data_IF_982774433515
#
_entry.id   IF_982774433515
#
_cell.length_a   1.000
_cell.length_b   1.000
_cell.length_c   1.000
_cell.angle_alpha   90.00
_cell.angle_beta   90.00
_cell.angle_gamma   90.00
#
_symmetry.space_group_name_H-M   'P 1'
#
loop_
_entity.id
_entity.type
_entity.pdbx_description
1 polymer ?
#
# COMPACT_ATOMS: atom_id res chain seq x y z
N UNK A 1 6.34 12.51 2.48
CA UNK A 1 7.77 12.99 1.68
C UNK A 1 8.26 11.72 1.24
N UNK A 2 8.01 10.78 1.23
CA UNK A 2 8.55 9.17 0.88
C UNK A 2 8.21 9.25 -0.87
N UNK A 3 7.35 10.01 -1.39
CA UNK A 3 6.67 10.27 -2.75
C UNK A 3 7.35 11.24 -3.48
N UNK A 4 8.34 11.73 -2.71
CA UNK A 4 8.95 13.67 -3.38
C UNK A 4 9.94 12.56 -4.64
N UNK A 5 9.62 13.63 -5.67
CA UNK A 5 11.11 13.35 -6.78
C UNK A 5 12.09 14.56 -6.82
N UNK A 6 12.98 14.36 -7.12
CA UNK A 6 14.21 14.97 -7.24
C UNK A 6 13.98 16.48 -7.02
N UNK A 7 12.91 17.47 -8.04
CA UNK A 7 13.03 18.33 -7.97
C UNK A 7 11.73 18.84 -7.15
N UNK A 8 11.17 18.45 -6.33
CA UNK A 8 10.42 18.89 -5.31
C UNK A 8 10.80 18.88 -4.12
N UNK A 9 11.80 17.77 -3.53
CA UNK A 9 12.97 18.48 -2.61
C UNK A 9 13.75 19.38 -2.98
N UNK A 10 14.35 19.84 -3.99
CA UNK A 10 15.21 21.11 -4.46
C UNK A 10 14.10 22.21 -3.97
N UNK A 11 12.83 22.13 -4.70
CA UNK A 11 12.32 23.36 -4.48
C UNK A 11 11.70 23.42 -3.17
N UNK A 12 11.35 22.96 -2.06
CA UNK A 12 11.30 22.74 -0.76
C UNK A 12 12.85 23.18 0.16
N UNK A 13 13.87 23.01 -0.53
CA UNK A 13 14.97 23.43 -0.59
C UNK A 13 14.85 25.26 -0.74
N UNK A 14 14.80 25.61 -1.59
CA UNK A 14 14.68 26.94 -2.06
C UNK A 14 14.13 27.45 -1.27
N UNK A 15 12.37 26.76 -0.73
CA UNK A 15 12.01 27.89 -0.26
C UNK A 15 12.51 28.29 1.30
N UNK A 16 12.91 26.66 2.31
CA UNK A 16 13.29 26.99 3.45
C UNK A 16 14.65 26.45 3.25
N UNK A 17 15.57 27.49 3.23
CA UNK A 17 17.06 26.50 3.10
C UNK A 17 17.03 25.80 4.53
N UNK A 18 17.96 25.07 4.00
CA UNK A 18 19.33 24.53 5.38
C UNK A 18 19.53 25.12 6.46
N UNK A 19 20.32 26.37 5.54
CA UNK A 19 20.69 27.31 6.39
C UNK A 19 20.60 28.30 7.32
N UNK A 20 19.07 28.58 7.00
CA UNK A 20 17.80 28.77 7.68
C UNK A 20 17.75 29.34 8.86
N UNK A 21 18.13 30.40 9.73
CA UNK A 21 17.99 30.15 11.01
C UNK A 21 16.15 30.62 11.72
N UNK A 22 15.61 31.31 11.00
CA UNK A 22 14.40 31.93 11.15
C UNK A 22 13.27 30.98 11.07
N UNK A 23 13.15 30.08 9.81
CA UNK A 23 12.22 29.06 9.48
C UNK A 23 12.63 27.48 10.16
N UNK A 24 11.31 26.98 10.02
CA UNK A 24 11.62 25.54 10.98
C UNK A 24 10.35 24.18 10.22
N UNK A 25 11.29 23.38 9.62
CA UNK A 25 10.63 22.71 8.83
C UNK A 25 10.49 21.38 9.45
N UNK A 26 9.33 20.84 8.93
CA UNK A 26 8.73 19.44 9.88
C UNK A 26 8.22 18.62 8.77
N UNK A 27 8.88 17.10 9.15
CA UNK A 27 8.94 16.07 7.96
C UNK A 27 8.29 15.20 8.74
N UNK A 28 7.38 14.53 7.41
CA UNK A 28 6.19 13.09 8.14
C UNK A 28 6.43 12.13 6.56
N UNK A 29 6.95 11.20 6.64
CA UNK A 29 6.82 10.07 5.63
C UNK A 29 7.31 8.82 6.62
N UNK A 30 7.11 7.84 5.44
CA UNK A 30 7.80 6.10 5.37
C UNK A 30 8.12 5.66 4.72
N UNK A 31 9.91 5.37 4.48
CA UNK A 31 10.20 5.11 3.66
C UNK A 31 10.11 3.86 3.09
N UNK A 32 9.44 3.18 4.03
CA UNK A 32 9.54 1.45 3.70
C UNK A 32 7.99 1.42 2.64
N UNK A 33 7.17 2.52 2.71
CA UNK A 33 6.00 2.84 2.11
C UNK A 33 6.22 3.45 1.04
N UNK A 34 7.21 4.08 -0.05
CA UNK A 34 7.72 4.49 -1.14
C UNK A 34 7.81 3.72 -2.51
N UNK A 35 6.31 3.79 -2.90
CA UNK A 35 6.40 2.71 -4.25
C UNK A 35 5.80 3.51 -5.43
N UNK A 36 6.27 4.83 -5.35
CA UNK A 36 5.96 5.64 -6.44
C UNK A 36 7.27 5.84 -7.28
N UNK A 37 8.76 5.26 -7.38
CA UNK A 37 9.63 5.44 -7.86
C UNK A 37 9.49 5.25 -9.25
N UNK A 38 8.64 4.59 -9.97
CA UNK A 38 8.23 4.38 -11.20
C UNK A 38 7.21 5.67 -11.81
N UNK A 39 7.13 6.81 -10.94
CA UNK A 39 7.07 8.14 -10.78
C UNK A 39 7.86 9.37 -10.48
N UNK A 40 8.96 8.74 -10.16
CA UNK A 40 10.23 9.65 -10.06
C UNK A 40 10.14 9.65 -8.80
N UNK A 41 9.80 9.18 -8.17
CA UNK A 41 10.01 9.26 -6.57
C UNK A 41 11.36 9.02 -6.06
N UNK A 42 11.94 9.12 -5.09
CA UNK A 42 13.32 9.05 -4.77
C UNK A 42 13.39 8.79 -3.10
N UNK A 43 13.44 7.75 -2.78
CA UNK A 43 13.70 7.20 -1.30
C UNK A 43 13.97 7.62 -0.64
N UNK A 44 15.56 7.81 -1.12
CA UNK A 44 16.62 8.65 -0.60
C UNK A 44 16.69 10.64 -0.12
N UNK A 45 15.45 10.89 -0.51
CA UNK A 45 15.46 12.14 -0.31
C UNK A 45 14.95 12.33 1.62
N UNK A 46 14.72 10.90 1.78
CA UNK A 46 14.26 11.43 3.44
C UNK A 46 15.72 10.82 4.07
N UNK A 47 16.29 10.60 3.59
CA UNK A 47 17.97 10.21 3.85
C UNK A 47 18.65 11.87 4.00
N UNK A 48 18.59 12.34 2.75
CA UNK A 48 19.26 13.90 1.92
C UNK A 48 18.28 14.79 3.05
N UNK A 49 17.13 14.98 3.41
CA UNK A 49 16.60 15.48 3.93
C UNK A 49 17.39 15.48 5.77
N UNK A 50 17.42 14.08 6.14
CA UNK A 50 18.08 14.35 7.41
C UNK A 50 19.33 14.70 7.62
N UNK A 51 19.98 14.97 6.36
CA UNK A 51 21.67 15.50 6.60
C UNK A 51 21.65 16.49 6.12
N UNK A 52 21.05 17.01 5.38
CA UNK A 52 20.64 18.36 4.80
C UNK A 52 20.43 19.62 5.88
N UNK A 53 19.51 19.06 6.58
CA UNK A 53 18.58 20.09 7.81
C UNK A 53 19.33 19.62 9.04
N UNK A 54 20.43 18.78 9.20
CA UNK A 54 20.76 18.32 10.57
C UNK A 54 20.03 17.69 11.40
N UNK A 55 18.51 16.73 11.17
CA UNK A 55 17.83 16.99 11.74
C UNK A 55 18.68 16.13 13.63
N UNK A 56 18.15 16.76 14.05
CA UNK A 56 18.81 16.18 15.56
C UNK A 56 17.56 15.38 16.21
N UNK A 57 16.21 15.17 15.86
CA UNK A 57 15.43 14.59 16.53
C UNK A 57 14.81 13.99 15.37
N UNK A 58 14.95 12.46 15.62
CA UNK A 58 13.73 11.37 14.84
C UNK A 58 12.95 11.02 15.27
N UNK A 59 11.91 10.88 15.13
CA UNK A 59 10.22 10.35 15.98
C UNK A 59 9.96 9.20 14.94
N UNK A 60 10.01 8.05 15.35
CA UNK A 60 9.83 6.31 14.80
C UNK A 60 8.36 6.18 15.50
N UNK A 61 7.19 6.28 14.80
CA UNK A 61 5.85 5.96 14.79
C UNK A 61 6.03 4.29 14.81
N UNK A 62 6.41 3.42 15.87
CA UNK A 62 6.57 1.93 15.64
C UNK A 62 4.83 1.02 16.15
N UNK A 63 4.40 1.56 16.87
CA UNK A 63 3.45 1.00 17.21
C UNK A 63 1.89 0.85 16.15
N UNK A 64 1.39 -0.01 16.09
CA UNK A 64 0.33 0.00 14.94
C UNK A 64 -0.74 -0.20 15.57
N UNK A 65 -1.93 0.52 15.33
CA UNK A 65 -3.40 0.41 15.79
C UNK A 65 -4.03 -0.79 14.89
N UNK A 66 -3.73 -0.97 13.66
CA UNK A 66 -4.70 -1.25 12.85
C UNK A 66 -4.74 -2.50 12.56
N UNK A 67 -3.36 -3.43 12.62
CA UNK A 67 -3.28 -4.60 11.97
C UNK A 67 -2.92 -5.75 13.77
N UNK A 68 -3.03 -7.07 13.42
CA UNK A 68 -2.50 -8.21 14.27
C UNK A 68 -1.01 -8.52 14.54
N UNK A 69 -0.82 -8.90 14.96
CA UNK A 69 0.89 -9.18 15.11
C UNK A 69 1.43 -9.81 13.44
N UNK A 70 0.15 -10.92 13.40
CA UNK A 70 0.50 -11.88 12.40
C UNK A 70 1.16 -11.01 11.20
N UNK A 71 0.06 -10.10 11.17
CA UNK A 71 -0.05 -9.51 9.70
C UNK A 71 1.53 -8.36 9.97
N UNK A 72 2.02 -7.76 10.96
CA UNK A 72 3.17 -7.16 11.24
C UNK A 72 4.45 -7.75 10.92
N UNK A 73 4.70 -8.77 11.51
CA UNK A 73 5.62 -9.69 11.10
C UNK A 73 5.83 -10.47 10.03
N UNK A 74 4.71 -10.62 9.09
CA UNK A 74 4.86 -10.66 7.70
C UNK A 74 5.55 -9.18 7.24
N UNK A 75 5.04 -8.23 7.33
CA UNK A 75 5.67 -6.87 6.54
C UNK A 75 6.36 -6.80 7.40
N UNK A 76 7.13 -6.96 8.21
CA UNK A 76 8.24 -6.64 8.91
C UNK A 76 9.39 -7.40 7.78
N UNK A 77 8.79 -8.79 7.55
CA UNK A 77 9.72 -10.09 7.03
C UNK A 77 10.17 -9.62 5.72
N UNK A 78 8.84 -9.41 4.52
CA UNK A 78 9.42 -8.40 3.62
C UNK A 78 9.80 -7.64 3.52
N UNK A 79 10.16 -6.19 4.37
CA UNK A 79 10.30 -4.92 4.43
C UNK A 79 11.40 -5.04 4.81
N UNK A 80 12.58 -6.62 5.23
CA UNK A 80 13.26 -6.67 5.91
C UNK A 80 14.56 -6.72 4.84
N UNK A 81 13.92 -7.21 3.81
CA UNK A 81 15.01 -7.57 2.57
C UNK A 81 15.44 -5.90 1.44
N UNK A 82 14.78 -5.35 1.75
CA UNK A 82 15.32 -3.81 1.42
C UNK A 82 16.48 -2.91 2.56
N UNK A 83 18.07 -2.78 1.86
CA UNK A 83 18.82 -3.02 2.48
C UNK A 83 19.11 -1.32 2.66
N UNK A 84 18.44 -0.48 2.05
CA UNK A 84 18.39 0.89 2.55
C UNK A 84 17.59 1.65 2.75
N UNK A 85 17.30 1.55 4.12
CA UNK A 85 15.85 1.88 4.61
C UNK A 85 16.36 2.89 5.92
N UNK A 86 15.37 3.55 6.42
CA UNK A 86 15.80 4.42 8.18
C UNK A 86 15.44 3.20 9.61
N UNK A 87 14.81 1.86 9.11
CA UNK A 87 15.14 0.82 10.17
C UNK A 87 13.41 1.49 10.75
N UNK A 88 12.59 0.79 10.85
CA UNK A 88 11.76 0.72 11.49
C UNK A 88 11.17 -0.64 12.25
N UNK A 89 10.39 -1.23 13.21
CA UNK A 89 10.13 -2.54 13.35
C UNK A 89 8.81 -2.00 13.99
N UNK A 90 7.12 -2.45 12.92
CA UNK A 90 6.35 -2.24 13.70
C UNK A 90 5.50 -3.29 14.36
N UNK A 91 5.03 -2.87 15.69
CA UNK A 91 4.89 -3.78 16.79
C UNK A 91 2.86 -3.34 17.01
N UNK A 92 2.06 -4.59 17.57
CA UNK A 92 1.26 -3.81 18.13
C UNK A 92 0.70 -4.46 19.34
N UNK A 93 -0.22 -4.05 20.23
CA UNK A 93 -1.15 -4.84 21.13
C UNK A 93 -2.50 -5.72 20.90
N UNK A 94 -2.93 -5.56 20.09
CA UNK A 94 -3.68 -6.37 19.56
C UNK A 94 -4.19 -7.29 19.32
N UNK A 95 -2.51 -8.45 19.84
CA UNK A 95 -2.54 -9.90 19.66
C UNK A 95 -1.86 -10.35 18.13
N UNK A 96 -2.43 -11.85 18.41
CA UNK A 96 -2.02 -12.54 17.22
C UNK A 96 -2.99 -12.52 16.31
N UNK A 97 -4.22 -12.20 15.71
CA UNK A 97 -4.89 -12.67 15.08
C UNK A 97 -4.89 -13.87 14.12
N UNK A 98 -5.61 -13.98 13.14
CA UNK A 98 -6.10 -15.17 11.86
C UNK A 98 -4.62 -15.27 11.18
N UNK A 99 -3.83 -16.26 10.99
CA UNK A 99 -2.79 -16.25 10.36
C UNK A 99 -3.31 -16.10 9.00
N UNK A 100 -2.23 -15.60 8.08
CA UNK A 100 -1.90 -15.25 6.94
C UNK A 100 -2.37 -16.61 5.81
N UNK A 101 -3.47 -16.86 4.94
CA UNK A 101 -3.33 -17.70 4.12
C UNK A 101 -2.17 -17.16 2.53
N UNK A 102 -1.77 -18.75 2.22
CA UNK A 102 -0.85 -18.21 1.50
C UNK A 102 -1.94 -19.29 0.35
N UNK A 103 -2.42 -19.07 -1.07
CA UNK A 103 -2.58 -20.31 -2.20
C UNK A 103 -1.96 -19.48 -3.59
N UNK A 104 -1.54 -20.73 -4.15
CA UNK A 104 -1.45 -20.96 -5.67
C UNK A 104 -2.33 -21.52 -6.66
N UNK A 105 -2.68 -20.64 -7.39
CA UNK A 105 -3.55 -21.24 -8.29
C UNK A 105 -2.77 -21.34 -9.29
N UNK A 106 -3.28 -22.77 -10.68
CA UNK A 106 -2.55 -22.30 -11.36
C UNK A 106 -2.81 -21.71 -12.76
N UNK A 107 -4.08 -20.51 -13.01
CA UNK A 107 -4.16 -19.71 -13.60
C UNK A 107 -4.83 -18.38 -13.01
N UNK A 108 -5.69 -17.91 -13.52
CA UNK A 108 -5.81 -16.47 -13.47
C UNK A 108 -7.50 -16.45 -13.14
N UNK A 109 -7.82 -17.58 -13.56
CA UNK A 109 -9.29 -18.45 -13.59
C UNK A 109 -9.44 -18.98 -11.55
N UNK A 110 -8.73 -20.07 -11.58
CA UNK A 110 -8.40 -20.53 -11.12
C UNK A 110 -8.11 -19.85 -9.22
N UNK A 111 -7.29 -18.73 -9.65
CA UNK A 111 -7.31 -17.50 -8.78
C UNK A 111 -8.53 -16.68 -8.69
N UNK A 112 -9.38 -16.12 -9.22
CA UNK A 112 -10.63 -15.73 -9.17
C UNK A 112 -11.63 -16.67 -8.37
N UNK A 113 -11.58 -17.59 -8.55
CA UNK A 113 -12.81 -18.77 -8.45
C UNK A 113 -12.50 -18.95 -6.79
N UNK A 114 -11.28 -19.26 -5.93
CA UNK A 114 -10.71 -19.17 -5.17
C UNK A 114 -11.36 -18.41 -3.88
N UNK A 115 -10.71 -16.90 -4.51
CA UNK A 115 -10.99 -15.83 -4.23
C UNK A 115 -12.36 -15.55 -4.06
N UNK A 116 -13.18 -15.69 -5.14
CA UNK A 116 -14.54 -15.53 -4.83
C UNK A 116 -15.32 -16.77 -3.49
N UNK A 117 -14.77 -17.82 -3.30
CA UNK A 117 -15.48 -18.84 -2.80
C UNK A 117 -14.63 -18.56 -1.23
N UNK A 118 -13.36 -18.17 -1.11
CA UNK A 118 -13.30 -17.53 0.25
C UNK A 118 -14.47 -16.22 0.96
N UNK A 119 -14.69 -15.25 -0.03
CA UNK A 119 -15.23 -14.04 0.41
C UNK A 119 -16.90 -14.38 0.37
N UNK A 120 -17.43 -15.57 -0.45
CA UNK A 120 -18.64 -16.34 0.24
C UNK A 120 -18.76 -16.92 1.35
N UNK A 121 -17.76 -17.73 1.86
CA UNK A 121 -17.61 -18.21 3.13
C UNK A 121 -17.37 -17.41 3.99
N UNK A 122 -16.76 -16.39 3.79
CA UNK A 122 -16.49 -15.28 5.04
C UNK A 122 -17.95 -14.25 5.38
N UNK A 123 -18.76 -14.03 3.97
CA UNK A 123 -19.77 -13.54 4.11
C UNK A 123 -20.61 -14.27 4.67
N UNK A 124 -20.84 -15.86 4.34
CA UNK A 124 -21.48 -16.79 5.18
C UNK A 124 -21.51 -17.21 6.58
N UNK A 125 -20.29 -16.56 6.83
CA UNK A 125 -20.08 -16.86 8.39
C UNK A 125 -20.02 -15.49 9.09
N UNK A 126 -20.75 -14.13 8.57
CA UNK A 126 -21.48 -13.28 9.10
C UNK A 126 -20.53 -12.07 8.95
N UNK A 127 -19.27 -12.06 8.33
CA UNK A 127 -18.65 -10.69 7.71
C UNK A 127 -19.05 -9.98 6.61
N UNK A 128 -19.43 -8.48 6.96
CA UNK A 128 -19.91 -7.73 5.72
C UNK A 128 -19.38 -7.36 4.37
N UNK A 129 -20.10 -7.48 3.70
CA UNK A 129 -18.79 -7.80 2.09
C UNK A 129 -17.78 -6.26 2.02
N UNK A 130 -18.66 -5.25 2.67
CA UNK A 130 -17.87 -3.93 3.16
C UNK A 130 -16.14 -4.14 3.59
N UNK A 131 -16.07 -5.11 4.48
CA UNK A 131 -15.05 -5.52 5.56
C UNK A 131 -14.36 -6.74 4.60
N UNK A 132 -14.54 -6.91 3.27
CA UNK A 132 -13.39 -7.77 2.56
C UNK A 132 -13.06 -7.02 1.46
N UNK A 133 -11.43 -6.80 1.21
CA UNK A 133 -10.98 -6.04 0.22
C UNK A 133 -10.34 -6.78 -0.62
N UNK A 134 -10.06 -6.66 -1.86
CA UNK A 134 -9.28 -7.76 -2.89
C UNK A 134 -8.23 -6.22 -3.37
N UNK A 135 -6.83 -6.79 -3.13
CA UNK A 135 -5.52 -5.69 -3.81
C UNK A 135 -5.08 -5.92 -5.16
N UNK A 136 -4.35 -5.98 -5.97
CA UNK A 136 -4.04 -6.46 -7.47
C UNK A 136 -2.85 -5.77 -7.39
N UNK A 137 -2.04 -6.01 -8.25
CA UNK A 137 -0.80 -5.15 -8.94
C UNK A 137 -1.32 -4.10 -10.33
N UNK A 138 -1.91 -4.61 -10.84
CA UNK A 138 -2.44 -3.76 -12.30
C UNK A 138 -3.59 -4.15 -12.75
N UNK A 139 -4.29 -3.44 -13.55
CA UNK A 139 -5.76 -2.82 -13.41
C UNK A 139 -6.23 -4.50 -15.00
N UNK A 140 -5.56 -4.93 -15.20
CA UNK A 140 -5.59 -6.04 -16.19
C UNK A 140 -6.39 -7.18 -15.44
N UNK A 141 -5.48 -7.32 -14.12
CA UNK A 141 -6.43 -8.57 -13.40
C UNK A 141 -7.28 -8.42 -12.76
N UNK A 142 -8.14 -7.34 -12.55
CA UNK A 142 -9.38 -7.09 -12.11
C UNK A 142 -10.58 -7.36 -12.89
N UNK A 143 -10.37 -7.63 -14.29
CA UNK A 143 -11.39 -8.18 -15.15
C UNK A 143 -11.84 -9.79 -14.70
N UNK A 144 -11.00 -10.29 -14.65
CA UNK A 144 -11.48 -12.12 -14.26
C UNK A 144 -12.55 -11.84 -12.82
N UNK A 145 -11.35 -11.18 -11.89
CA UNK A 145 -11.91 -11.35 -10.64
C UNK A 145 -13.88 -10.77 -11.00
N UNK A 146 -13.96 -9.67 -11.46
CA UNK A 146 -15.31 -8.94 -11.87
C UNK A 146 -16.20 -9.54 -11.89
N UNK A 147 -15.83 -10.50 -13.30
CA UNK A 147 -16.64 -12.00 -14.22
C UNK A 147 -17.41 -12.64 -13.03
N UNK A 148 -16.43 -13.31 -12.20
CA UNK A 148 -16.60 -13.85 -11.35
C UNK A 148 -17.64 -13.23 -10.07
N UNK A 149 -17.24 -12.33 -10.02
CA UNK A 149 -18.00 -10.92 -8.73
C UNK A 149 -19.28 -11.42 -8.85
N UNK A 150 -19.24 -10.83 -10.42
CA UNK A 150 -20.58 -10.35 -10.90
C UNK A 150 -21.49 -11.37 -11.04
N UNK A 151 -20.82 -12.96 -11.44
CA UNK A 151 -21.24 -14.05 -11.54
C UNK A 151 -22.12 -15.05 -10.29
N UNK A 152 -21.51 -14.36 -9.47
CA UNK A 152 -21.93 -15.01 -8.00
C UNK A 152 -22.24 -14.02 -7.27
N UNK A 153 -23.03 -12.59 -7.81
CA UNK A 153 -24.11 -11.53 -7.28
C UNK A 153 -23.30 -10.94 -6.04
N UNK A 154 -21.55 -10.92 -5.88
CA UNK A 154 -20.98 -10.56 -4.93
C UNK A 154 -21.12 -9.05 -5.21
N UNK A 155 -21.54 -8.21 -4.61
CA UNK A 155 -21.16 -6.83 -4.99
C UNK A 155 -19.95 -5.75 -4.71
N UNK A 156 -19.17 -5.29 -5.06
CA UNK A 156 -17.96 -4.60 -5.60
C UNK A 156 -17.90 -3.60 -5.73
N UNK A 157 -17.24 -2.34 -5.49
CA UNK A 157 -16.92 -1.41 -5.90
C UNK A 157 -15.41 -1.17 -6.27
N UNK A 158 -14.86 -0.81 -7.05
CA UNK A 158 -13.28 -0.14 -7.86
C UNK A 158 -13.08 0.90 -7.52
N UNK A 159 -12.01 0.79 -6.68
CA UNK A 159 -11.39 2.01 -6.11
C UNK A 159 -9.91 2.57 -7.33
N UNK A 160 -9.56 3.98 -7.64
CA UNK A 160 -8.88 4.50 -8.20
C UNK A 160 -8.89 4.14 -9.57
N UNK A 161 -10.27 3.59 -10.31
CA UNK A 161 -10.24 3.13 -11.94
C UNK A 161 -11.64 2.96 -11.97
N UNK A 162 -12.15 2.91 -12.91
CA UNK A 162 -13.52 2.65 -13.82
C UNK A 162 -13.40 0.63 -14.03
N UNK A 163 -14.55 0.43 -14.01
CA UNK A 163 -14.94 -0.81 -13.73
C UNK A 163 -14.64 -1.22 -15.16
N UNK A 164 -14.08 -2.50 -15.36
CA UNK A 164 -13.81 -2.77 -16.45
C UNK A 164 -14.80 -2.44 -17.90
N UNK A 165 -16.27 -2.84 -17.47
CA UNK A 165 -16.85 -2.59 -18.68
C UNK A 165 -17.42 -1.10 -18.52
N UNK A 166 -17.02 -0.62 -17.99
CA UNK A 166 -17.12 1.12 -17.91
C UNK A 166 -16.40 2.03 -18.21
N UNK A 167 -15.15 1.19 -18.69
CA UNK A 167 -13.76 1.80 -19.60
C UNK A 167 -14.51 1.74 -21.00
N UNK A 168 -14.23 3.20 -21.73
CA UNK A 168 -14.51 3.57 -22.47
C UNK A 168 -13.86 2.71 -23.62
N UNK A 169 -12.32 2.36 -24.02
CA UNK A 169 -12.09 1.30 -24.81
C UNK A 169 -13.08 0.10 -24.66
N UNK A 170 -13.61 -0.92 -23.93
CA UNK A 170 -14.61 -1.68 -23.50
C UNK A 170 -15.84 -1.48 -24.05
N UNK A 171 -16.56 -0.06 -23.83
CA UNK A 171 -17.87 0.04 -24.37
C UNK A 171 -17.98 0.74 -25.94
N UNK A 172 -16.67 0.70 -26.56
CA UNK A 172 -16.25 1.07 -28.08
C UNK A 172 -16.52 -0.12 -28.56
N UNK A 173 -16.27 -1.44 -27.96
CA UNK A 173 -16.47 -2.95 -28.97
C UNK A 173 -17.23 -3.70 -28.38
N UNK A 174 -18.03 -3.35 -27.48
CA UNK A 174 -19.56 -4.40 -27.06
C UNK A 174 -20.40 -3.41 -27.63
#
# INVERSE_FOLDING_TARGET
FQDTNALQFRWIKAIVSPASTTNSLFCVGDDDQSIYAFRGARVGNMADFVNDYHVKHLVKLEQNYRSTSHILDAANAVIANNAQRMGKNLWTEAGKGELIGIYGADDDREEARSLTQDILTLHRSGTPWRDCAVLYRNNAQSRIIEQYFTANSIPYRIYGGLRFFDRQEVKDVT
#
